data_IF_826719199610
#
_entry.id   IF_826719199610
#
_cell.length_a   1.000
_cell.length_b   1.000
_cell.length_c   1.000
_cell.angle_alpha   90.00
_cell.angle_beta   90.00
_cell.angle_gamma   90.00
#
_symmetry.space_group_name_H-M   'P 1'
#
loop_
_entity.id
_entity.type
_entity.pdbx_description
1 polymer ?
#
# COMPACT_ATOMS: atom_id res chain seq x y z
N UNK A 1 22.97 -8.73 11.26
CA UNK A 1 22.29 -8.71 10.50
C UNK A 1 20.91 -7.40 10.03
N UNK A 2 20.74 -6.81 9.54
CA UNK A 2 19.94 -5.92 9.07
C UNK A 2 18.66 -6.29 8.44
N UNK A 3 16.91 -5.74 9.14
CA UNK A 3 16.15 -6.18 8.85
C UNK A 3 15.79 -5.09 8.57
N UNK A 4 14.31 -5.29 7.26
CA UNK A 4 13.83 -4.85 6.70
C UNK A 4 12.39 -4.73 6.90
N UNK A 5 11.62 -3.52 6.92
CA UNK A 5 9.83 -3.34 7.20
C UNK A 5 9.94 -3.42 5.81
N UNK A 6 8.57 -4.06 5.53
CA UNK A 6 7.87 -4.64 4.24
C UNK A 6 6.72 -3.44 4.07
N UNK A 7 6.51 -2.79 3.42
CA UNK A 7 4.84 -2.26 3.07
C UNK A 7 4.66 -2.03 2.21
N UNK A 8 3.31 -2.52 1.51
CA UNK A 8 2.32 -2.84 0.68
C UNK A 8 1.22 -2.13 0.33
N UNK A 9 0.43 -1.60 -0.42
CA UNK A 9 -0.69 -1.28 -0.85
C UNK A 9 -2.05 -2.55 -0.70
N UNK A 10 -2.98 -2.24 -0.64
CA UNK A 10 -3.97 -3.02 -0.25
C UNK A 10 -4.47 -4.03 -1.50
N UNK A 11 -3.89 -3.55 -3.01
CA UNK A 11 -3.89 -4.21 -4.48
C UNK A 11 -3.14 -5.56 -3.78
N UNK A 12 -1.99 -5.84 -2.92
CA UNK A 12 -1.39 -6.79 -3.43
C UNK A 12 -2.14 -8.01 -3.09
N UNK A 13 -3.34 -7.98 -2.53
CA UNK A 13 -3.81 -8.90 -2.38
C UNK A 13 -3.79 -10.05 -1.44
N UNK A 14 -2.81 -9.54 -0.59
CA UNK A 14 -1.63 -10.78 0.46
C UNK A 14 -3.11 -11.29 1.51
N UNK A 15 -2.90 -12.21 1.86
CA UNK A 15 -3.98 -12.71 2.98
C UNK A 15 -3.58 -12.52 4.46
N UNK A 16 -4.20 -12.61 5.52
CA UNK A 16 -4.34 -11.96 7.12
C UNK A 16 -3.11 -12.84 7.36
N UNK A 17 -3.04 -14.27 7.12
CA UNK A 17 -1.74 -15.11 7.65
C UNK A 17 -0.16 -15.04 7.46
N UNK A 18 -0.41 -14.14 5.82
CA UNK A 18 1.24 -13.87 5.15
C UNK A 18 1.22 -12.61 5.56
N UNK A 19 0.46 -11.28 5.83
CA UNK A 19 0.71 -10.44 6.67
C UNK A 19 1.35 -10.32 7.79
N UNK A 20 0.31 -11.18 8.89
CA UNK A 20 1.11 -11.64 10.09
C UNK A 20 2.29 -12.03 10.42
N UNK A 21 2.54 -12.87 9.67
CA UNK A 21 3.90 -13.73 9.32
C UNK A 21 4.90 -13.24 9.11
N UNK A 22 5.06 -12.12 8.24
CA UNK A 22 6.19 -11.70 7.70
C UNK A 22 6.43 -9.64 8.44
N UNK A 23 5.20 -9.53 9.37
CA UNK A 23 4.88 -7.70 9.92
C UNK A 23 4.67 -7.36 8.91
N UNK A 24 4.25 -7.24 7.82
CA UNK A 24 3.76 -6.37 6.64
C UNK A 24 2.69 -5.40 7.17
N UNK A 25 3.22 -3.92 6.15
CA UNK A 25 1.98 -3.08 7.04
C UNK A 25 1.44 -2.70 5.54
N UNK A 26 0.30 -2.79 5.53
CA UNK A 26 -0.78 -2.63 4.86
C UNK A 26 -1.39 -0.89 4.24
N UNK A 27 -0.78 -0.31 3.39
CA UNK A 27 -0.92 0.99 3.26
C UNK A 27 -2.46 0.64 2.34
N UNK A 28 -3.72 1.31 3.15
CA UNK A 28 -5.04 0.98 2.55
C UNK A 28 -5.79 1.67 1.23
N UNK A 29 -5.78 1.65 0.04
CA UNK A 29 -6.60 2.22 -0.73
C UNK A 29 -8.11 2.41 -0.15
N UNK A 30 -8.30 3.40 -0.74
CA UNK A 30 -10.00 4.21 -0.60
C UNK A 30 -10.80 3.66 -1.95
N UNK A 31 -12.04 3.22 -1.54
CA UNK A 31 -12.98 2.96 -2.07
C UNK A 31 -14.58 3.65 -2.01
N UNK A 32 -14.96 4.04 -2.73
CA UNK A 32 -16.09 4.62 -2.58
C UNK A 32 -17.64 4.06 -3.56
N UNK A 33 -18.55 3.91 -2.74
CA UNK A 33 -19.90 3.28 -2.87
C UNK A 33 -20.91 3.62 -2.23
N UNK A 34 -21.93 3.92 -3.02
CA UNK A 34 -23.34 4.54 -2.50
C UNK A 34 -23.22 5.65 -1.53
N UNK A 35 -22.02 6.94 -1.72
CA UNK A 35 -21.93 7.87 -1.70
C UNK A 35 -21.17 7.44 -0.38
N UNK A 36 -20.40 6.36 0.06
CA UNK A 36 -19.51 6.03 1.34
C UNK A 36 -18.10 6.01 1.13
N UNK A 37 -17.44 6.49 1.66
CA UNK A 37 -15.87 6.19 1.63
C UNK A 37 -15.50 4.91 2.67
N UNK A 38 -14.52 3.69 2.09
CA UNK A 38 -14.37 2.96 2.79
C UNK A 38 -12.67 3.00 2.13
N UNK A 39 -11.98 2.97 3.80
CA UNK A 39 -10.52 2.41 3.91
C UNK A 39 -10.45 0.76 3.14
N UNK A 40 -9.88 0.20 2.43
CA UNK A 40 -9.99 -1.09 2.33
C UNK A 40 -8.71 -1.74 3.55
N UNK A 41 -9.04 -2.88 3.85
CA UNK A 41 -8.29 -3.52 4.40
C UNK A 41 -8.77 -2.94 6.25
N UNK A 42 -9.05 -2.05 6.56
CA UNK A 42 -8.95 -0.71 7.74
C UNK A 42 -10.93 -1.28 8.20
N UNK A 43 -11.41 -0.33 7.47
CA UNK A 43 -13.30 -0.44 7.25
C UNK A 43 -13.94 -1.67 6.42
N UNK A 44 -13.69 -2.28 6.25
CA UNK A 44 -14.25 -3.40 4.94
C UNK A 44 -13.02 -4.29 4.48
N UNK A 45 -13.82 -5.67 4.67
CA UNK A 45 -13.11 -7.11 4.13
C UNK A 45 -12.95 -7.00 3.03
N UNK A 46 -12.41 -7.53 2.07
CA UNK A 46 -12.47 -7.89 0.50
C UNK A 46 -13.74 -8.42 0.43
N UNK A 47 -14.72 -9.30 1.41
CA UNK A 47 -15.59 -10.25 0.46
C UNK A 47 -16.61 -8.85 0.95
N UNK A 48 -16.85 -8.20 1.90
CA UNK A 48 -17.79 -7.23 2.17
C UNK A 48 -17.69 -6.54 0.69
N UNK A 49 -16.59 -6.19 0.64
CA UNK A 49 -16.30 -4.91 -0.83
C UNK A 49 -16.83 -5.66 -1.79
N UNK A 50 -16.26 -6.41 -2.24
CA UNK A 50 -17.03 -7.23 -3.51
C UNK A 50 -18.42 -7.50 -3.41
N UNK A 51 -19.03 -7.85 -2.05
CA UNK A 51 -20.76 -7.20 -1.90
C UNK A 51 -21.26 -6.47 -2.66
N UNK A 52 -20.29 -5.07 -2.07
CA UNK A 52 -20.99 -3.50 -2.64
C UNK A 52 -20.87 -3.69 -3.98
N UNK A 53 -19.57 -4.45 -4.72
CA UNK A 53 -19.24 -4.10 -5.42
C UNK A 53 -20.49 -4.52 -7.08
N UNK A 54 -20.59 -6.03 -6.33
CA UNK A 54 -21.96 -6.97 -6.65
C UNK A 54 -23.56 -5.58 -6.68
N UNK A 55 -23.42 -5.45 -5.93
CA UNK A 55 -24.54 -4.43 -5.31
C UNK A 55 -25.24 -2.98 -6.89
N UNK A 56 -23.87 -2.37 -6.62
CA UNK A 56 -23.83 -1.30 -7.67
C UNK A 56 -22.80 -1.05 -8.03
N UNK A 57 -22.25 -1.76 -9.17
CA UNK A 57 -20.87 -1.68 -9.79
C UNK A 57 -20.99 -0.10 -10.39
N UNK A 58 -21.47 -0.06 -10.83
CA UNK A 58 -21.23 1.52 -11.48
C UNK A 58 -21.16 2.77 -10.20
N UNK A 59 -21.45 2.45 -9.52
CA UNK A 59 -20.82 3.22 -7.92
C UNK A 59 -19.90 3.30 -7.47
N UNK A 60 -19.60 1.84 -7.73
CA UNK A 60 -18.05 1.60 -6.96
C UNK A 60 -16.58 1.95 -7.96
N UNK A 61 -16.29 3.08 -7.13
CA UNK A 61 -14.86 3.59 -7.66
C UNK A 61 -13.40 4.07 -6.58
N UNK A 62 -12.53 3.49 -6.93
CA UNK A 62 -11.38 3.95 -6.04
C UNK A 62 -10.29 4.95 -6.27
N UNK A 63 -9.74 5.09 -5.55
CA UNK A 63 -8.82 5.98 -5.24
C UNK A 63 -7.29 5.59 -4.45
N UNK A 64 -6.36 6.49 -5.03
CA UNK A 64 -5.13 6.12 -3.81
C UNK A 64 -5.43 6.20 -2.40
N UNK A 65 -4.43 5.96 -2.30
CA UNK A 65 -4.30 5.60 -0.56
C UNK A 65 -3.82 7.49 -0.56
N UNK A 66 -4.21 7.71 0.64
CA UNK A 66 -4.00 9.38 1.47
C UNK A 66 -2.46 8.97 1.71
N UNK A 67 -1.64 10.75 1.36
CA UNK A 67 -0.20 10.57 2.17
C UNK A 67 -0.18 10.25 3.56
N UNK A 68 -1.65 10.71 4.24
CA UNK A 68 -0.85 10.53 5.45
C UNK A 68 -1.48 9.01 6.16
N UNK A 69 -1.93 8.21 5.41
CA UNK A 69 -1.70 6.08 5.75
C UNK A 69 -0.35 6.03 5.48
N UNK A 70 0.11 6.65 3.87
CA UNK A 70 1.40 5.88 3.90
C UNK A 70 2.57 6.68 5.12
N UNK A 71 2.05 7.99 5.34
CA UNK A 71 3.03 8.30 6.55
C UNK A 71 3.32 7.81 7.94
N UNK A 72 1.74 7.98 8.22
CA UNK A 72 1.62 6.71 9.52
C UNK A 72 2.33 4.76 8.84
N UNK A 73 2.45 4.32 7.85
CA UNK A 73 2.90 3.25 7.75
C UNK A 73 4.34 3.24 7.87
N UNK A 74 5.12 4.70 7.30
CA UNK A 74 6.39 4.64 7.47
C UNK A 74 6.78 5.25 8.94
N UNK A 75 5.88 5.62 10.35
CA UNK A 75 5.96 5.86 11.51
C UNK A 75 6.35 4.29 12.50
N UNK A 76 4.73 3.71 11.69
CA UNK A 76 5.04 2.52 12.48
C UNK A 76 5.82 1.38 12.16
N UNK A 77 6.26 1.35 11.10
CA UNK A 77 7.66 0.46 10.73
C UNK A 77 9.03 0.95 10.69
N UNK A 78 9.13 2.23 11.68
CA UNK A 78 10.81 3.20 11.50
C UNK A 78 10.84 2.49 13.11
N UNK A 79 9.36 2.08 13.93
CA UNK A 79 9.59 1.75 15.28
C UNK A 79 10.47 0.45 15.07
N UNK A 80 10.24 -0.43 14.22
CA UNK A 80 11.30 -1.72 14.76
C UNK A 80 12.33 -1.98 13.79
N UNK A 81 12.25 -0.93 12.59
CA UNK A 81 13.98 -0.90 11.86
C UNK A 81 13.83 -0.14 11.16
N UNK A 82 15.71 0.57 10.56
CA UNK A 82 15.58 2.12 9.95
C UNK A 82 15.43 1.78 8.41
N UNK A 83 14.94 0.73 8.32
CA UNK A 83 15.39 0.48 6.68
C UNK A 83 13.78 0.06 6.36
N UNK A 84 13.33 0.84 5.31
CA UNK A 84 12.21 0.57 4.65
C UNK A 84 12.07 -0.03 3.43
N UNK A 85 10.87 -1.01 2.62
CA UNK A 85 10.98 -1.12 1.37
C UNK A 85 9.40 -0.89 1.24
N UNK A 86 8.77 -0.26 0.58
CA UNK A 86 7.78 -0.02 0.20
C UNK A 86 7.06 -0.20 -1.04
N UNK A 87 6.17 -1.38 -1.58
CA UNK A 87 6.39 -1.76 -2.92
C UNK A 87 4.62 -1.25 -3.07
N UNK A 88 4.16 -0.80 -3.78
CA UNK A 88 3.24 -0.13 -4.33
C UNK A 88 2.78 -0.91 -6.06
N UNK A 89 1.35 -1.02 -6.05
CA UNK A 89 0.95 -0.96 -7.23
C UNK A 89 1.46 -0.40 -8.84
N UNK A 90 1.59 -0.36 -9.64
CA UNK A 90 2.61 -0.35 -10.63
C UNK A 90 2.32 1.63 -11.07
N UNK A 91 2.81 2.58 -10.85
CA UNK A 91 2.85 3.80 -11.43
C UNK A 91 1.44 4.26 -12.37
N UNK A 92 2.01 2.84 -13.68
CA UNK A 92 0.85 3.25 -14.69
C UNK A 92 -0.28 2.79 -14.31
N UNK A 93 -0.53 2.21 -13.48
CA UNK A 93 -2.19 2.00 -12.96
C UNK A 93 -2.64 2.62 -11.89
N UNK A 94 -2.18 3.72 -11.46
CA UNK A 94 -2.60 4.66 -9.94
C UNK A 94 -1.54 5.48 -9.73
N UNK A 95 -2.04 6.26 -8.60
CA UNK A 95 -1.30 7.57 -8.31
C UNK A 95 -0.30 7.18 -6.95
N UNK A 96 -1.08 5.41 -6.13
CA UNK A 96 0.07 5.17 -4.53
C UNK A 96 1.20 5.01 -5.19
N UNK A 97 2.43 5.21 -6.24
CA UNK A 97 3.92 5.12 -6.48
C UNK A 97 3.81 6.55 -5.93
N UNK A 98 3.64 7.61 -6.50
CA UNK A 98 3.43 9.33 -6.02
C UNK A 98 3.19 9.67 -4.97
N UNK A 99 1.87 9.04 -4.19
CA UNK A 99 1.89 9.35 -2.95
C UNK A 99 2.65 8.81 -2.36
N UNK A 100 3.38 8.07 -2.16
CA UNK A 100 4.42 7.25 -1.35
C UNK A 100 5.43 7.68 -1.34
N UNK A 101 5.77 8.44 -2.52
CA UNK A 101 7.55 9.29 -2.46
C UNK A 101 6.97 10.34 -1.74
N UNK A 102 5.78 10.70 -2.19
CA UNK A 102 5.54 12.23 -1.20
C UNK A 102 5.63 12.05 0.05
N UNK A 103 4.87 10.81 0.40
CA UNK A 103 5.00 10.87 2.06
C UNK A 103 6.57 10.28 2.32
N UNK A 104 7.32 9.39 1.90
CA UNK A 104 9.23 9.47 1.95
C UNK A 104 9.46 10.63 2.31
N UNK A 105 9.25 12.00 1.16
CA UNK A 105 9.66 12.84 1.16
C UNK A 105 9.46 14.21 2.61
N UNK A 106 8.25 13.68 2.77
CA UNK A 106 7.74 14.10 4.42
C UNK A 106 7.98 13.44 5.48
N UNK A 107 8.65 12.36 5.64
CA UNK A 107 9.02 11.23 6.31
C UNK A 107 10.63 11.54 6.30
N UNK A 108 11.51 12.39 6.10
CA UNK A 108 13.07 12.39 5.34
C UNK A 108 12.76 13.98 7.17
N UNK A 109 11.90 14.20 6.79
CA UNK A 109 12.03 15.06 8.55
C UNK A 109 12.08 14.97 9.61
N UNK A 110 10.55 13.69 9.66
CA UNK A 110 10.03 13.51 10.76
C UNK A 110 11.25 12.34 11.18
N UNK A 111 11.64 11.79 10.22
CA UNK A 111 12.40 10.17 10.72
C UNK A 111 13.97 10.07 10.34
N UNK A 112 14.46 11.29 10.36
CA UNK A 112 16.15 11.66 9.49
C UNK A 112 17.02 10.24 9.74
N UNK A 113 16.50 8.88 10.08
CA UNK A 113 17.96 8.65 10.52
C UNK A 113 17.21 7.06 10.06
N UNK A 114 15.87 7.25 9.44
CA UNK A 114 15.12 5.73 8.66
C UNK A 114 15.74 5.56 7.10
N UNK A 115 15.64 5.01 6.84
CA UNK A 115 16.13 4.26 4.60
C UNK A 115 15.28 4.10 4.42
N UNK A 116 14.17 4.69 4.15
CA UNK A 116 12.89 4.56 3.02
C UNK A 116 13.13 4.37 1.34
N UNK A 117 12.62 3.42 1.02
CA UNK A 117 12.79 2.94 -0.55
C UNK A 117 11.39 2.64 -1.04
N UNK A 118 11.00 3.67 -1.89
CA UNK A 118 9.42 2.74 -2.50
C UNK A 118 9.41 2.65 -3.88
N UNK A 119 9.27 1.75 -3.95
CA UNK A 119 9.25 1.52 -5.68
C UNK A 119 7.29 0.70 -6.50
N UNK A 120 7.24 1.08 -7.80
CA UNK A 120 6.24 0.71 -8.03
C UNK A 120 6.13 -0.73 -8.52
N UNK A 121 5.52 -1.72 -9.65
CA UNK A 121 5.45 -2.87 -10.00
C UNK A 121 6.35 -2.67 -11.25
N UNK A 122 6.08 -1.46 -11.33
CA UNK A 122 6.77 -0.72 -12.89
C UNK A 122 8.76 -1.41 -13.23
N UNK A 123 8.85 -0.88 -11.38
CA UNK A 123 10.68 -1.22 -11.72
C UNK A 123 11.11 -2.61 -11.59
N UNK A 124 9.76 -3.24 -10.91
CA UNK A 124 10.31 -4.77 -10.95
C UNK A 124 10.17 -5.60 -12.37
N UNK A 125 11.22 -6.00 -11.95
CA UNK A 125 11.57 -6.96 -13.62
C UNK A 125 11.74 -8.24 -13.17
N UNK A 126 10.79 -9.36 -13.51
CA UNK A 126 11.31 -10.59 -13.24
C UNK A 126 11.38 -11.15 -14.75
N UNK A 127 12.92 -12.27 -14.35
CA UNK A 127 13.62 -12.84 -15.33
C UNK A 127 12.49 -13.72 -16.56
N UNK A 128 11.49 -14.33 -15.77
CA UNK A 128 10.09 -14.89 -16.35
C UNK A 128 9.46 -14.44 -17.39
N UNK A 129 9.70 -13.02 -17.15
CA UNK A 129 8.40 -12.21 -17.93
C UNK A 129 9.08 -12.31 -19.48
N UNK A 130 10.45 -12.61 -19.80
CA UNK A 130 10.84 -12.39 -21.10
C UNK A 130 10.42 -13.82 -21.63
N UNK A 131 9.88 -14.99 -21.04
CA UNK A 131 9.71 -16.27 -21.87
C UNK A 131 8.44 -15.97 -22.79
N UNK A 132 7.80 -15.18 -22.53
CA UNK A 132 6.33 -14.63 -22.67
C UNK A 132 6.18 -14.12 -23.90
#
# INVERSE_FOLDING_TARGET
MQKVAIITDSIACLTKEIVAQYGIRIVPLNFYSEGRVYKDWVDITPAEAYELFLKDPESFKTSAASPEDCLNAYRDASQQTKNILCITISAKLSAVYSVAQGAKEQAKTELPQTSIEAVSYTHLTLPTKRIV
#
